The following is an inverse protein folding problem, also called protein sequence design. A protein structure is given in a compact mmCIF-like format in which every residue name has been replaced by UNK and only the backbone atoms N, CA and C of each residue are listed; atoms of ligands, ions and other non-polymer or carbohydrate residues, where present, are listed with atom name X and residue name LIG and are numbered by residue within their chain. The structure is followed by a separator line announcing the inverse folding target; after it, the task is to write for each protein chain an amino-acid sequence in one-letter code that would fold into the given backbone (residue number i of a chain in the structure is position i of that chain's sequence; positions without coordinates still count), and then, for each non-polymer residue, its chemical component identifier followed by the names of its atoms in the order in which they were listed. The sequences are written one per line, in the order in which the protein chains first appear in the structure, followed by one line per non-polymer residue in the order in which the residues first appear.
data_IF_708929693002
#
_entry.id   IF_708929693002
#
_cell.length_a   1.000
_cell.length_b   1.000
_cell.length_c   1.000
_cell.angle_alpha   90.00
_cell.angle_beta   90.00
_cell.angle_gamma   90.00
#
_symmetry.space_group_name_H-M   'P 1'
#
loop_
_entity.id
_entity.type
_entity.pdbx_description
1 polymer ?
#
# COMPACT_ATOMS: atom_id res chain seq x y z
N UNK A 1 -9.94 -7.70 -14.17
CA UNK A 1 -10.90 -6.96 -14.79
C UNK A 1 -10.08 -5.52 -13.90
N UNK A 2 -10.79 -4.58 -14.40
CA UNK A 2 -10.45 -2.98 -14.25
C UNK A 2 -10.56 -2.20 -13.05
N UNK A 3 -10.36 -1.75 -12.47
CA UNK A 3 -11.55 -0.95 -11.26
C UNK A 3 -12.11 0.12 -11.94
N UNK A 4 -13.07 -0.16 -11.73
CA UNK A 4 -14.49 0.66 -12.16
C UNK A 4 -14.40 2.66 -11.71
N UNK A 5 -14.52 2.92 -12.33
CA UNK A 5 -14.32 4.60 -11.97
C UNK A 5 -15.24 4.86 -10.37
N UNK A 6 -16.47 4.39 -10.75
CA UNK A 6 -16.99 4.85 -9.58
C UNK A 6 -16.34 4.26 -7.77
N UNK A 7 -15.70 3.13 -8.13
CA UNK A 7 -14.98 2.42 -7.13
C UNK A 7 -13.64 3.04 -6.86
N UNK A 8 -13.18 3.84 -7.86
CA UNK A 8 -11.89 4.69 -7.81
C UNK A 8 -12.06 5.39 -6.86
N UNK A 9 -13.41 6.39 -7.12
CA UNK A 9 -13.57 7.77 -5.99
C UNK A 9 -13.55 7.31 -4.98
N UNK A 10 -14.58 5.83 -4.80
CA UNK A 10 -14.86 5.41 -3.13
C UNK A 10 -13.50 5.35 -3.01
N UNK A 11 -12.45 4.46 -3.08
CA UNK A 11 -11.24 4.18 -2.57
C UNK A 11 -10.39 5.57 -2.24
N UNK A 12 -10.65 6.94 -3.07
CA UNK A 12 -9.86 7.73 -2.93
C UNK A 12 -10.31 8.39 -1.92
N UNK A 13 -11.42 8.96 -1.57
CA UNK A 13 -11.98 9.02 -0.35
C UNK A 13 -11.54 8.40 1.00
N UNK A 14 -11.43 7.00 1.05
CA UNK A 14 -11.36 6.33 1.82
C UNK A 14 -9.93 6.40 2.17
N UNK A 15 -8.93 6.72 1.15
CA UNK A 15 -6.90 6.97 1.38
C UNK A 15 -7.29 7.69 2.13
N UNK A 16 -7.75 9.04 1.57
CA UNK A 16 -7.72 10.51 1.95
C UNK A 16 -8.53 10.33 3.41
N UNK A 17 -9.15 9.66 3.59
CA UNK A 17 -9.97 9.85 5.22
C UNK A 17 -8.63 8.62 6.11
N UNK A 18 -8.27 7.62 5.88
CA UNK A 18 -7.31 6.98 6.70
C UNK A 18 -5.99 7.22 6.87
N UNK A 19 -5.62 8.03 5.69
CA UNK A 19 -4.27 8.83 6.05
C UNK A 19 -4.55 10.04 6.97
N UNK A 20 -5.52 11.17 7.21
CA UNK A 20 -5.78 11.75 8.11
C UNK A 20 -6.04 11.00 9.34
N UNK A 21 -7.07 10.25 9.61
CA UNK A 21 -7.14 9.27 11.03
C UNK A 21 -5.87 8.43 11.48
N UNK A 22 -4.94 8.51 10.46
CA UNK A 22 -4.07 7.79 10.81
C UNK A 22 -3.09 9.19 11.68
N UNK A 23 -2.92 10.40 11.19
CA UNK A 23 -2.41 11.08 12.29
C UNK A 23 -2.80 11.57 13.49
N UNK A 24 -4.13 11.30 13.94
CA UNK A 24 -4.45 11.18 14.91
C UNK A 24 -4.14 10.33 16.13
N UNK A 25 -4.16 10.74 17.05
CA UNK A 25 -3.96 9.95 18.55
C UNK A 25 -4.78 8.72 18.44
N UNK A 26 -4.50 7.90 19.06
CA UNK A 26 -5.62 6.74 18.61
C UNK A 26 -6.09 6.82 19.80
N UNK A 27 -6.93 7.57 20.52
CA UNK A 27 -7.82 7.51 21.23
C UNK A 27 -8.73 8.46 20.60
N UNK A 28 -8.11 9.36 19.37
CA UNK A 28 -9.12 10.13 18.67
C UNK A 28 -9.59 9.70 17.39
N UNK A 29 -9.54 8.20 16.99
CA UNK A 29 -9.66 7.50 15.76
C UNK A 29 -10.84 7.06 15.61
N UNK A 30 -11.49 7.29 15.04
CA UNK A 30 -12.86 6.86 14.19
C UNK A 30 -12.96 4.98 14.51
N UNK A 31 -13.60 3.61 14.52
CA UNK A 31 -14.23 2.79 14.19
C UNK A 31 -13.87 2.23 13.26
N UNK A 32 -13.95 3.38 12.30
CA UNK A 32 -13.72 2.91 10.51
C UNK A 32 -12.60 3.79 10.53
N UNK A 33 -11.37 3.72 10.37
CA UNK A 33 -10.68 5.12 9.81
C UNK A 33 -10.43 5.23 8.39
N UNK A 34 -11.07 4.16 7.77
CA UNK A 34 -10.50 3.77 5.82
C UNK A 34 -9.64 3.33 5.96
N UNK A 35 -8.54 3.60 4.52
CA UNK A 35 -7.68 3.40 4.12
C UNK A 35 -6.25 3.78 4.51
N UNK A 36 -6.07 3.30 5.64
CA UNK A 36 -4.01 4.11 6.04
C UNK A 36 -2.83 3.71 5.93
N UNK A 37 -2.76 2.28 5.11
CA UNK A 37 -1.80 1.13 4.71
C UNK A 37 -2.08 0.29 3.57
N UNK A 38 -1.00 0.00 2.97
CA UNK A 38 -1.36 -1.25 1.75
C UNK A 38 -2.07 -2.30 2.00
N UNK A 39 -1.93 -3.17 3.41
CA UNK A 39 -3.10 -3.69 3.98
C UNK A 39 -4.85 -3.71 3.71
N UNK A 40 -5.14 -2.17 4.50
CA UNK A 40 -6.07 -2.19 4.31
C UNK A 40 -6.41 -1.41 3.40
N UNK A 41 -5.95 -1.14 1.86
CA UNK A 41 -6.51 -1.05 0.68
C UNK A 41 -6.16 -2.53 0.06
N UNK A 42 -5.80 -3.49 0.42
CA UNK A 42 -6.29 -5.05 -0.09
C UNK A 42 -7.47 -5.46 0.08
N UNK A 43 -8.03 -5.16 1.48
CA UNK A 43 -9.29 -5.48 1.63
C UNK A 43 -10.63 -4.91 1.03
N UNK A 44 -10.48 -3.71 0.27
CA UNK A 44 -11.27 -3.47 -0.77
C UNK A 44 -10.88 -3.50 -2.09
N UNK A 45 -9.41 -3.64 -2.63
CA UNK A 45 -9.31 -4.11 -4.12
C UNK A 45 -8.62 -4.90 -3.83
N UNK A 46 -8.68 -5.85 -4.77
CA UNK A 46 -7.93 -7.30 -5.52
C UNK A 46 -6.44 -6.79 -5.77
N UNK A 47 -5.46 -7.51 -5.55
CA UNK A 47 -4.20 -7.51 -6.53
C UNK A 47 -4.27 -7.48 -8.09
N UNK A 48 -4.98 -8.35 -8.88
CA UNK A 48 -5.14 -8.04 -9.65
C UNK A 48 -6.26 -6.98 -10.61
N UNK A 49 -6.93 -6.51 -9.71
CA UNK A 49 -6.77 -5.02 -10.23
C UNK A 49 -6.00 -4.30 -10.46
N UNK A 50 -5.13 -3.72 -9.24
CA UNK A 50 -4.27 -2.45 -9.57
C UNK A 50 -3.42 -3.28 -10.61
N UNK A 51 -2.49 -4.34 -10.50
CA UNK A 51 -1.60 -5.02 -11.26
C UNK A 51 -2.11 -4.38 -13.30
N UNK A 52 -3.54 -4.14 -13.56
CA UNK A 52 -3.65 -4.58 -14.82
C UNK A 52 -3.79 -2.57 -15.51
N UNK A 53 -4.47 -2.05 -14.33
CA UNK A 53 -4.27 -0.46 -14.41
C UNK A 53 -3.19 -0.09 -14.48
N UNK A 54 -2.57 -0.36 -13.68
CA UNK A 54 -1.01 0.52 -13.32
C UNK A 54 0.07 -0.04 -14.27
N UNK A 55 0.01 -1.09 -14.74
CA UNK A 55 0.69 -1.43 -15.99
C UNK A 55 2.05 -2.42 -15.05
N UNK A 56 1.91 -3.43 -13.64
CA UNK A 56 2.56 -3.81 -13.12
C UNK A 56 2.96 -5.14 -13.93
N UNK A 57 3.95 -5.79 -13.61
CA UNK A 57 4.10 -7.06 -13.33
C UNK A 57 3.34 -7.52 -11.91
N UNK A 58 2.82 -8.69 -12.35
CA UNK A 58 1.57 -9.00 -11.00
C UNK A 58 2.56 -9.26 -9.98
N UNK A 59 3.49 -10.30 -9.92
CA UNK A 59 4.38 -10.61 -9.04
C UNK A 59 5.19 -9.38 -8.25
N UNK A 60 5.93 -8.30 -9.87
CA UNK A 60 6.69 -7.28 -8.81
C UNK A 60 5.71 -6.21 -8.06
N UNK A 61 4.29 -6.29 -8.33
CA UNK A 61 3.54 -5.61 -7.30
C UNK A 61 3.18 -6.05 -6.02
N UNK A 62 2.39 -7.32 -5.86
CA UNK A 62 2.17 -7.75 -4.79
C UNK A 62 3.68 -8.09 -4.26
N UNK A 63 4.88 -8.13 -4.52
CA UNK A 63 6.01 -8.07 -3.53
C UNK A 63 6.39 -6.70 -3.12
N UNK A 64 6.17 -5.87 -3.61
CA UNK A 64 6.07 -4.32 -3.39
C UNK A 64 5.27 -3.59 -2.57
N UNK A 65 3.66 -4.41 -2.52
CA UNK A 65 2.84 -4.10 -1.41
C UNK A 65 3.15 -4.92 -0.27
N UNK A 66 3.66 -5.91 -0.19
CA UNK A 66 4.26 -6.58 0.98
C UNK A 66 5.65 -5.92 1.50
N UNK A 67 6.22 -5.55 0.75
CA UNK A 67 7.80 -4.81 1.27
C UNK A 67 7.68 -3.29 0.50
N UNK A 68 6.80 -2.48 1.01
CA UNK A 68 6.75 -1.22 0.78
C UNK A 68 8.28 0.08 0.42
N UNK A 69 9.24 -0.57 1.19
CA UNK A 69 10.56 -0.18 1.45
C UNK A 69 11.15 -0.15 -0.47
N UNK A 70 10.20 -1.50 -0.84
CA UNK A 70 11.07 -1.71 -2.44
C UNK A 70 9.90 -0.82 -3.41
N UNK A 71 9.31 0.44 -2.93
CA UNK A 71 8.53 0.95 -3.82
C UNK A 71 9.27 2.35 -4.20
N UNK A 72 9.07 2.16 -5.57
CA UNK A 72 10.05 3.10 -6.32
C UNK A 72 8.79 4.57 -6.71
N UNK A 73 9.43 5.99 -6.73
CA UNK A 73 8.49 6.81 -6.37
C UNK A 73 7.77 7.26 -7.97
N UNK A 74 8.25 6.49 -9.01
CA UNK A 74 7.83 5.96 -10.53
C UNK A 74 6.82 5.34 -10.14
N UNK A 75 6.62 4.24 -9.24
CA UNK A 75 5.72 3.68 -9.30
C UNK A 75 4.28 3.85 -8.21
N UNK A 76 4.22 4.59 -7.55
CA UNK A 76 3.92 5.58 -6.45
C UNK A 76 3.44 6.11 -7.29
N UNK A 77 3.69 6.89 -8.46
CA UNK A 77 3.36 7.63 -9.73
C UNK A 77 1.45 6.99 -9.98
N UNK A 78 2.34 6.18 -10.81
CA UNK A 78 1.40 4.69 -11.63
C UNK A 78 0.24 4.27 -10.59
N UNK A 79 0.19 4.05 -9.39
CA UNK A 79 -0.49 3.55 -8.40
C UNK A 79 -1.49 4.94 -7.82
N UNK A 80 -0.85 6.15 -7.81
CA UNK A 80 -1.97 7.49 -7.71
C UNK A 80 -2.55 7.63 -9.05
N UNK A 81 -2.16 7.43 -9.90
CA UNK A 81 -3.53 7.49 -11.41
C UNK A 81 -4.60 6.21 -11.52
N UNK A 82 -4.13 5.67 -10.97
CA UNK A 82 -4.87 4.39 -10.51
C UNK A 82 -5.85 4.78 -9.93
N UNK A 83 -5.56 5.41 -8.45
CA UNK A 83 -6.73 5.48 -7.36
C UNK A 83 -6.88 6.73 -7.15
N UNK A 84 -6.39 7.54 -8.11
CA UNK A 84 -7.61 9.00 -8.15
C UNK A 84 -7.03 9.61 -6.61
N UNK A 85 -5.56 9.86 -7.04
CA UNK A 85 -5.19 10.16 -5.48
C UNK A 85 -3.40 10.95 -6.01
N UNK A 86 -3.04 11.34 -5.09
CA UNK A 86 -1.38 11.93 -5.35
C UNK A 86 -0.62 11.03 -5.06
N UNK A 87 0.67 11.06 -5.80
CA UNK A 87 1.74 10.16 -5.52
C UNK A 87 1.93 10.08 -3.84
N UNK A 88 2.30 10.95 -3.39
CA UNK A 88 2.65 11.23 -1.71
C UNK A 88 1.61 10.68 -0.83
N UNK A 89 -0.12 10.44 -0.75
CA UNK A 89 -0.61 9.50 -0.16
C UNK A 89 -0.28 8.44 -0.37
N UNK A 90 0.20 7.92 -1.47
CA UNK A 90 0.58 6.45 -2.27
C UNK A 90 1.35 6.23 -1.02
N UNK A 91 2.87 7.23 -0.78
CA UNK A 91 4.13 6.94 -0.25
C UNK A 91 3.69 7.04 1.18
N UNK A 92 2.60 7.74 2.12
CA UNK A 92 2.08 7.79 2.88
C UNK A 92 1.47 6.48 3.61
N UNK A 93 0.67 5.74 2.70
CA UNK A 93 0.45 4.46 2.77
C UNK A 93 1.54 3.33 2.90
N UNK A 94 2.72 3.64 2.42
CA UNK A 94 3.92 2.86 2.21
C UNK A 94 4.73 3.02 3.45
N UNK A 95 4.47 3.95 3.95
CA UNK A 95 5.17 4.50 5.55
C UNK A 95 4.43 4.09 6.49
N UNK A 96 3.47 4.10 6.58
CA UNK A 96 2.52 3.44 7.64
C UNK A 96 2.61 2.38 7.53
N UNK A 97 2.38 1.21 6.35
CA UNK A 97 2.72 0.03 6.67
C UNK A 97 3.81 -0.04 6.88
N UNK A 98 4.80 0.22 6.81
CA UNK A 98 6.30 -0.13 7.26
C UNK A 98 6.68 0.44 8.74
N UNK A 99 5.77 1.47 9.35
CA UNK A 99 6.13 1.37 10.63
C UNK A 99 4.64 1.03 11.74
N UNK A 100 3.61 -0.17 10.86
CA UNK A 100 3.02 -1.12 11.76
C UNK A 100 3.88 -1.81 11.77
N UNK A 101 4.44 -2.44 10.15
CA UNK A 101 5.60 -4.18 10.19
C UNK A 101 7.13 -3.42 9.77
N UNK A 102 7.75 -3.18 11.16
CA UNK A 102 8.95 -3.27 10.60
C UNK A 102 9.88 -4.16 9.68
N UNK A 103 10.80 -4.12 9.24
CA UNK A 103 10.96 -5.48 8.46
C UNK A 103 11.68 -6.34 9.01
N UNK A 104 10.76 -7.62 8.92
CA UNK A 104 11.65 -8.84 10.04
C UNK A 104 13.29 -8.67 9.41
N UNK A 105 13.85 -8.97 10.63
CA UNK A 105 15.47 -8.80 9.96
C UNK A 105 15.33 -9.95 9.35
N UNK A 106 16.03 -9.91 8.12
CA UNK A 106 16.06 -11.14 7.05
C UNK A 106 17.24 -12.09 8.18
N UNK A 107 16.76 -13.43 8.45
CA UNK A 107 17.33 -14.19 8.96
C UNK A 107 18.87 -14.41 8.42
N UNK A 108 20.10 -14.33 8.74
CA UNK A 108 21.29 -14.07 8.24
C UNK A 108 21.14 -15.69 8.25
N UNK A 109 20.84 -16.10 6.45
CA UNK A 109 21.13 -17.66 6.33
C UNK A 109 22.71 -17.64 6.71
N UNK A 110 23.29 -18.36 7.87
CA UNK A 110 24.81 -19.12 8.76
C UNK A 110 24.58 -19.72 7.73
N UNK A 111 25.49 -19.75 6.49
CA UNK A 111 25.98 -20.71 6.02
C UNK A 111 26.96 -21.28 6.97
N UNK A 112 26.28 -22.46 6.76
CA UNK A 112 27.44 -23.31 7.82
C UNK A 112 28.42 -23.95 7.04
N UNK A 113 29.56 -22.98 7.30
CA UNK A 113 30.66 -23.93 6.19
C UNK A 113 30.96 -25.31 6.40
N UNK A 114 31.23 -26.04 5.83
CA UNK A 114 32.00 -26.94 5.09
C UNK A 114 32.85 -27.08 6.16
N UNK A 115 32.79 -28.22 7.09
CA UNK A 115 34.43 -28.84 6.91
C UNK A 115 33.87 -30.78 7.75
#
# INVERSE_FOLDING_TARGET
MEIPESKRHTLSGLIKRGIAEAALPVKERSLDPGIYNFETLLTYVKHTELTKDAGFNKATLSKKLAQPQLMKIAECVKLAAVLYVTPQEVMTLALNEISQRPPKKAKAKKAAAKK
#
